data_IF_726503964012
#
_entry.id   IF_726503964012
#
_cell.length_a   1.000
_cell.length_b   1.000
_cell.length_c   1.000
_cell.angle_alpha   90.00
_cell.angle_beta   90.00
_cell.angle_gamma   90.00
#
_symmetry.space_group_name_H-M   'P 1'
#
loop_
_entity.id
_entity.type
_entity.pdbx_description
1 polymer ?
#
# COMPACT_ATOMS: atom_id res chain seq x y z
N UNK A 1 20.92 -60.92 -17.26
CA UNK A 1 19.76 -60.22 -16.59
C UNK A 1 20.58 -58.99 -16.35
N UNK A 2 20.01 -57.76 -16.32
CA UNK A 2 20.72 -56.68 -15.91
C UNK A 2 19.90 -56.30 -14.36
N UNK A 3 20.91 -56.31 -13.64
CA UNK A 3 20.52 -55.53 -12.21
C UNK A 3 19.83 -54.07 -12.51
N UNK A 4 18.73 -53.83 -11.67
CA UNK A 4 18.35 -52.85 -12.09
C UNK A 4 19.45 -51.63 -11.50
N UNK A 5 19.59 -50.50 -11.86
CA UNK A 5 20.57 -49.31 -11.15
C UNK A 5 20.26 -49.11 -9.45
N UNK A 6 21.06 -49.20 -8.44
CA UNK A 6 20.82 -48.80 -7.40
C UNK A 6 20.21 -47.42 -7.24
N UNK A 7 18.51 -47.50 -6.70
CA UNK A 7 18.45 -46.31 -6.35
C UNK A 7 18.43 -45.61 -5.67
N UNK A 8 19.49 -44.57 -5.30
CA UNK A 8 19.66 -43.67 -4.01
C UNK A 8 18.37 -43.18 -2.86
N UNK A 9 18.23 -44.04 -2.13
CA UNK A 9 17.24 -43.81 -1.36
C UNK A 9 17.02 -42.72 -0.29
N UNK A 10 17.57 -41.71 -0.86
CA UNK A 10 17.36 -40.10 0.14
C UNK A 10 17.21 -39.17 -1.15
N UNK A 11 18.04 -39.27 -2.32
CA UNK A 11 17.93 -38.65 -3.47
C UNK A 11 16.56 -37.61 -3.46
N UNK A 12 15.53 -38.25 -4.01
CA UNK A 12 14.31 -37.23 -4.20
C UNK A 12 13.99 -36.60 -3.38
N UNK A 13 13.71 -37.16 -1.79
CA UNK A 13 13.58 -36.27 -0.80
C UNK A 13 14.62 -34.95 -0.42
N UNK A 14 15.91 -35.29 -0.67
CA UNK A 14 16.79 -33.98 -0.95
C UNK A 14 16.48 -32.91 -1.70
N UNK A 15 16.40 -33.70 -3.08
CA UNK A 15 15.78 -32.52 -3.98
C UNK A 15 14.72 -31.77 -3.68
N UNK A 16 13.83 -32.75 -3.58
CA UNK A 16 12.61 -31.91 -2.70
C UNK A 16 12.57 -31.19 -1.94
N UNK A 17 13.44 -31.72 -0.45
CA UNK A 17 13.93 -30.66 -0.30
C UNK A 17 14.21 -29.20 -0.04
N UNK A 18 15.58 -29.45 -1.16
CA UNK A 18 16.33 -27.91 -1.29
C UNK A 18 15.64 -27.05 -2.29
N UNK A 19 14.33 -27.74 -3.04
CA UNK A 19 13.69 -26.81 -4.36
C UNK A 19 12.19 -26.33 -2.96
N UNK A 20 12.22 -26.56 -2.19
CA UNK A 20 11.03 -26.38 -1.58
C UNK A 20 11.74 -25.31 -0.13
N UNK A 21 12.79 -25.06 -0.13
CA UNK A 21 13.60 -24.05 0.68
C UNK A 21 13.78 -23.23 -0.42
N UNK A 22 14.24 -23.08 -0.99
CA UNK A 22 14.59 -22.03 -2.31
C UNK A 22 13.37 -21.47 -2.60
N UNK A 23 11.91 -22.04 -3.10
CA UNK A 23 10.63 -21.45 -3.24
C UNK A 23 9.90 -20.72 -2.11
N UNK A 24 10.43 -21.64 -0.50
CA UNK A 24 9.99 -20.67 0.63
C UNK A 24 10.49 -19.70 0.85
N UNK A 25 11.91 -19.56 0.85
CA UNK A 25 12.74 -18.36 0.69
C UNK A 25 12.46 -17.22 0.04
N UNK A 26 12.40 -17.98 -1.13
CA UNK A 26 11.99 -16.90 -2.37
C UNK A 26 10.89 -16.11 -2.02
N UNK A 27 9.88 -16.77 -1.76
CA UNK A 27 7.90 -16.04 -1.52
C UNK A 27 7.91 -15.31 -0.09
N UNK A 28 8.78 -15.88 0.77
CA UNK A 28 8.77 -15.15 2.37
C UNK A 28 9.70 -13.77 1.53
N UNK A 29 10.77 -13.77 1.19
CA UNK A 29 11.37 -12.04 0.60
C UNK A 29 10.48 -11.88 -0.08
N UNK A 30 9.98 -11.93 -1.12
CA UNK A 30 9.03 -11.31 -2.28
C UNK A 30 7.62 -10.79 -1.61
N UNK A 31 7.12 -11.66 -0.57
CA UNK A 31 6.10 -11.28 -0.24
C UNK A 31 6.06 -10.34 1.12
N UNK A 32 8.01 -10.67 2.12
CA UNK A 32 7.68 -9.46 2.65
C UNK A 32 8.15 -8.33 2.16
N UNK A 33 9.00 -8.02 1.17
CA UNK A 33 9.52 -6.79 0.68
C UNK A 33 8.54 -6.64 0.11
N UNK A 34 7.52 -7.06 -1.21
CA UNK A 34 6.52 -6.51 -1.69
C UNK A 34 5.34 -6.19 -0.61
N UNK A 35 5.12 -6.27 0.26
CA UNK A 35 3.93 -6.40 0.85
C UNK A 35 4.49 -4.99 2.09
N UNK A 36 5.76 -4.78 2.78
CA UNK A 36 6.08 -3.58 3.40
C UNK A 36 6.26 -2.43 2.49
N UNK A 37 6.48 -2.57 0.96
CA UNK A 37 6.74 -1.55 0.03
C UNK A 37 5.38 -0.96 -0.51
N UNK A 38 4.39 -2.12 -0.30
CA UNK A 38 2.43 -1.66 -0.99
C UNK A 38 2.30 -0.79 0.90
N UNK A 39 2.40 -1.57 1.96
CA UNK A 39 2.23 -0.95 3.18
C UNK A 39 2.47 0.68 3.18
N UNK A 40 3.67 0.94 3.39
CA UNK A 40 4.19 1.96 3.22
C UNK A 40 3.67 3.20 2.35
N UNK A 41 4.04 2.30 0.53
CA UNK A 41 3.44 3.37 -0.15
C UNK A 41 1.76 3.80 -0.04
N UNK A 42 1.08 2.72 0.26
CA UNK A 42 -0.50 2.73 0.41
C UNK A 42 -1.05 3.68 1.45
N UNK A 43 -0.58 3.40 3.04
CA UNK A 43 -1.21 3.71 3.55
C UNK A 43 -0.44 5.49 4.11
N UNK A 44 0.94 5.12 4.49
CA UNK A 44 2.15 5.91 4.88
C UNK A 44 1.68 7.42 4.06
N UNK A 45 1.55 7.18 2.35
CA UNK A 45 1.48 8.42 1.54
C UNK A 45 0.33 8.85 1.66
N UNK A 46 -0.63 8.67 1.82
CA UNK A 46 -1.80 8.99 1.63
C UNK A 46 -2.22 9.88 3.07
N UNK A 47 -1.69 9.08 4.30
CA UNK A 47 -1.82 9.86 5.60
C UNK A 47 -0.85 10.95 5.77
N UNK A 48 0.44 10.91 5.37
CA UNK A 48 1.11 12.48 5.33
C UNK A 48 0.78 13.28 4.78
N UNK A 49 0.12 12.97 3.38
CA UNK A 49 -0.42 14.04 2.75
C UNK A 49 -1.54 14.51 3.09
N UNK A 50 -2.51 14.04 3.78
CA UNK A 50 -3.85 14.57 4.90
C UNK A 50 -3.68 15.01 5.86
N UNK A 51 -2.61 14.53 6.34
CA UNK A 51 -1.77 14.85 8.32
C UNK A 51 -1.29 16.63 7.78
N UNK A 52 -0.66 17.03 6.47
CA UNK A 52 -0.34 18.56 6.06
C UNK A 52 -0.82 18.90 5.28
N UNK A 53 -2.46 18.82 5.30
CA UNK A 53 -3.42 19.49 4.89
C UNK A 53 -3.43 20.71 5.45
N UNK A 54 -3.81 22.17 5.41
CA UNK A 54 -3.81 23.03 5.59
C UNK A 54 -5.31 23.49 5.75
N UNK A 55 -5.89 24.16 7.20
CA UNK A 55 -7.26 24.28 7.23
C UNK A 55 -7.17 25.86 7.02
N UNK A 56 -8.23 25.92 5.66
CA UNK A 56 -8.60 27.21 5.49
C UNK A 56 -9.44 28.03 5.86
N UNK A 57 -9.86 29.39 6.75
CA UNK A 57 -10.32 29.79 7.17
C UNK A 57 -10.98 31.09 6.28
N UNK A 58 -11.88 31.25 5.58
CA UNK A 58 -12.13 31.61 4.27
C UNK A 58 -11.10 32.22 3.26
N UNK A 59 -10.31 32.22 2.79
CA UNK A 59 -9.52 32.81 1.73
C UNK A 59 -7.87 32.44 1.91
N UNK A 60 -7.26 31.92 1.30
CA UNK A 60 -5.94 30.90 0.90
C UNK A 60 -5.27 31.32 -0.03
N UNK A 61 -3.89 30.77 0.12
CA UNK A 61 -3.27 30.27 -1.10
C UNK A 61 -2.14 29.14 -0.85
N UNK A 62 -2.63 28.39 -1.48
CA UNK A 62 -1.72 27.24 -1.58
C UNK A 62 -0.70 26.68 -2.45
N UNK A 63 0.39 26.51 -2.88
CA UNK A 63 1.20 25.86 -4.10
C UNK A 63 0.88 24.60 -3.90
N UNK A 64 0.85 24.15 -5.07
CA UNK A 64 0.27 23.34 -5.70
C UNK A 64 1.36 22.89 -7.06
N UNK A 65 1.65 21.70 -6.66
CA UNK A 65 1.85 20.66 -8.17
C UNK A 65 0.73 20.68 -9.09
N UNK A 66 1.51 19.98 -10.57
CA UNK A 66 0.39 20.29 -11.48
C UNK A 66 0.39 18.18 -11.31
N UNK A 67 -1.13 18.13 -11.90
CA UNK A 67 -1.67 16.55 -12.29
C UNK A 67 -2.19 15.97 -10.64
N UNK A 68 -2.74 17.01 -9.47
CA UNK A 68 -2.79 16.21 -8.50
C UNK A 68 -4.06 16.41 -8.56
N UNK A 69 -4.85 15.66 -8.03
CA UNK A 69 -6.20 15.34 -7.45
C UNK A 69 -6.30 16.16 -5.91
N UNK A 70 -7.10 17.07 -6.02
CA UNK A 70 -7.41 17.28 -4.30
C UNK A 70 -8.96 17.72 -4.02
N UNK A 71 -9.08 16.94 -2.82
CA UNK A 71 -10.22 17.08 -2.21
C UNK A 71 -10.75 18.56 -1.10
N UNK A 72 -11.60 19.38 -1.20
CA UNK A 72 -12.08 19.75 -0.27
C UNK A 72 -13.12 19.23 1.07
N UNK A 73 -12.53 19.36 2.31
CA UNK A 73 -13.35 18.61 3.40
C UNK A 73 -14.14 19.43 4.19
N UNK A 74 -15.26 19.86 4.68
CA UNK A 74 -15.98 20.68 5.85
C UNK A 74 -15.91 19.61 7.07
N UNK A 75 -16.36 19.96 8.14
CA UNK A 75 -16.05 19.65 9.39
C UNK A 75 -17.71 18.65 9.59
N UNK A 76 -17.23 17.49 10.29
CA UNK A 76 -18.86 16.39 10.02
C UNK A 76 -19.76 17.17 10.87
N UNK A 77 -20.91 17.82 10.48
CA UNK A 77 -21.69 18.23 11.01
C UNK A 77 -22.29 19.23 10.76
N UNK A 78 -21.07 20.08 9.80
CA UNK A 78 -21.40 21.56 9.64
C UNK A 78 -22.59 22.01 7.75
N UNK A 79 -22.49 22.93 7.65
CA UNK A 79 -23.54 23.39 7.05
C UNK A 79 -22.52 23.15 5.47
N UNK A 80 -22.81 22.99 4.37
CA UNK A 80 -22.16 22.61 3.21
C UNK A 80 -21.02 23.91 3.15
N UNK A 81 -20.03 24.50 3.08
CA UNK A 81 -19.60 25.56 2.34
C UNK A 81 -19.45 25.90 1.22
N UNK A 82 -19.31 26.97 0.47
CA UNK A 82 -19.38 27.69 -1.23
C UNK A 82 -18.04 27.90 -1.03
N UNK A 83 -17.04 27.37 -2.00
CA UNK A 83 -16.30 27.56 -2.40
C UNK A 83 -15.67 27.87 -3.67
N UNK A 84 -15.02 28.30 -4.13
CA UNK A 84 -14.35 29.00 -5.44
C UNK A 84 -12.56 28.66 -5.20
N UNK A 85 -12.39 28.09 -6.01
CA UNK A 85 -10.57 27.91 -6.74
C UNK A 85 -10.64 28.87 -7.85
N UNK A 86 -8.87 29.47 -7.68
CA UNK A 86 -8.70 29.83 -8.96
C UNK A 86 -7.31 29.77 -9.35
N UNK A 87 -7.02 29.10 -10.27
CA UNK A 87 -6.17 28.60 -10.56
C UNK A 87 -4.71 29.64 -10.81
N UNK A 88 -3.29 29.31 -10.56
CA UNK A 88 -2.58 30.86 -11.17
C UNK A 88 -3.08 31.20 -12.68
N UNK A 89 -3.44 30.63 -13.36
CA UNK A 89 -3.42 31.39 -14.47
C UNK A 89 -4.59 32.31 -14.73
N UNK A 90 -5.59 31.84 -13.71
CA UNK A 90 -6.85 32.90 -13.84
C UNK A 90 -8.27 32.46 -13.69
N UNK A 91 -7.99 31.22 -14.34
CA UNK A 91 -9.39 30.15 -14.83
C UNK A 91 -9.81 29.15 -13.57
N UNK A 92 -10.96 28.90 -13.62
CA UNK A 92 -11.54 28.14 -12.75
C UNK A 92 -11.10 26.28 -13.35
N UNK A 93 -10.32 25.47 -11.78
CA UNK A 93 -9.60 24.48 -12.20
C UNK A 93 -10.31 23.11 -12.75
N UNK A 94 -9.54 22.07 -13.55
CA UNK A 94 -10.42 21.46 -13.92
C UNK A 94 -11.08 20.20 -12.91
N UNK A 95 -12.34 19.48 -12.85
CA UNK A 95 -13.04 18.99 -12.06
C UNK A 95 -12.17 17.95 -11.76
N UNK A 96 -12.42 17.55 -10.23
CA UNK A 96 -11.39 16.58 -9.68
C UNK A 96 -12.36 14.66 -9.80
N UNK A 97 -11.59 14.13 -9.03
CA UNK A 97 -12.80 12.58 -9.15
C UNK A 97 -13.63 13.29 -7.66
N UNK A 98 -14.78 12.60 -8.99
CA UNK A 98 -16.28 12.46 -7.64
C UNK A 98 -16.23 11.26 -6.83
N UNK A 99 -15.43 11.51 -5.21
CA UNK A 99 -15.16 10.54 -4.73
C UNK A 99 -15.90 10.93 -3.20
N UNK A 100 -16.76 10.48 -2.77
CA UNK A 100 -17.03 10.83 -1.08
C UNK A 100 -16.05 10.09 -0.36
N UNK A 101 -15.02 11.17 0.53
CA UNK A 101 -14.32 10.47 1.60
C UNK A 101 -14.25 10.90 2.43
N UNK A 102 -13.93 10.63 4.12
CA UNK A 102 -13.55 11.11 5.53
C UNK A 102 -12.85 11.06 5.57
N UNK A 103 -12.14 11.91 6.43
CA UNK A 103 -10.56 11.90 6.84
C UNK A 103 -10.87 12.45 8.55
N UNK A 104 -9.72 12.21 9.72
CA UNK A 104 -10.24 13.06 10.32
C UNK A 104 -8.43 13.31 10.81
N UNK A 105 -8.23 14.50 10.76
CA UNK A 105 -7.37 15.54 11.10
C UNK A 105 -7.54 16.47 12.82
N UNK A 106 -6.63 16.36 13.40
CA UNK A 106 -6.44 16.95 14.69
C UNK A 106 -7.52 16.52 15.72
N UNK A 107 -7.81 15.22 15.64
CA UNK A 107 -9.12 14.56 16.29
C UNK A 107 -10.57 15.12 15.86
N UNK A 108 -10.60 16.33 15.23
CA UNK A 108 -11.64 16.06 14.42
C UNK A 108 -12.38 15.97 12.68
N UNK A 109 -13.48 14.88 12.57
CA UNK A 109 -14.02 14.03 11.47
C UNK A 109 -14.28 15.12 10.62
N UNK A 110 -13.39 15.25 9.01
CA UNK A 110 -13.83 15.79 8.35
C UNK A 110 -14.56 15.38 7.19
N UNK A 111 -15.40 15.40 6.31
CA UNK A 111 -16.29 14.65 4.79
C UNK A 111 -16.06 15.60 3.80
N UNK A 112 -15.74 14.94 2.62
CA UNK A 112 -15.38 15.86 1.60
C UNK A 112 -16.67 15.85 1.11
N UNK A 113 -16.69 17.30 0.16
CA UNK A 113 -18.11 17.99 -0.69
C UNK A 113 -17.45 18.52 -1.44
N UNK A 114 -16.36 18.43 -2.09
CA UNK A 114 -15.87 18.98 -3.48
C UNK A 114 -14.62 18.64 -3.80
N UNK A 115 -14.30 18.24 -4.73
CA UNK A 115 -13.02 18.15 -5.50
C UNK A 115 -12.56 18.58 -6.95
N UNK A 116 -11.03 18.97 -7.26
CA UNK A 116 -10.36 19.97 -7.74
C UNK A 116 -9.25 18.67 -8.76
N UNK A 117 -8.60 18.94 -9.70
CA UNK A 117 -7.53 18.61 -10.50
C UNK A 117 -6.87 19.84 -10.59
N UNK A 118 -6.02 19.49 -10.33
CA UNK A 118 -4.90 20.48 -10.60
C UNK A 118 -4.03 20.43 -12.02
N UNK A 119 -4.00 21.57 -13.18
CA UNK A 119 -3.33 21.30 -14.15
C UNK A 119 -2.15 21.93 -14.58
N UNK A 120 -1.94 22.90 -13.82
CA UNK A 120 -0.64 23.96 -13.83
C UNK A 120 -0.16 23.40 -12.29
N UNK A 121 1.30 23.60 -12.57
CA UNK A 121 2.10 24.21 -10.68
C UNK A 121 1.94 25.18 -10.62
N UNK A 122 1.91 26.04 -8.90
CA UNK A 122 1.79 26.94 -8.75
C UNK A 122 0.97 27.67 -7.95
N UNK A 123 0.49 28.81 -7.38
CA UNK A 123 -0.06 29.58 -6.49
C UNK A 123 -1.42 29.66 -6.98
N UNK A 124 -2.52 28.29 -6.22
CA UNK A 124 -3.87 28.20 -6.34
C UNK A 124 -4.53 29.08 -5.29
N UNK A 125 -5.34 29.75 -5.12
CA UNK A 125 -6.22 31.10 -4.72
C UNK A 125 -7.93 29.91 -4.34
N UNK A 126 -7.62 29.70 -2.80
CA UNK A 126 -9.09 29.35 -2.63
C UNK A 126 -9.55 30.16 -1.40
N UNK A 127 -11.54 30.32 -2.12
CA UNK A 127 -11.90 31.42 -1.34
C UNK A 127 -13.25 30.76 -0.68
N UNK A 128 -13.24 30.46 0.68
CA UNK A 128 -14.42 29.81 0.70
C UNK A 128 -15.53 30.60 1.64
N UNK A 129 -16.80 30.25 1.73
CA UNK A 129 -17.67 30.94 2.54
C UNK A 129 -18.63 30.15 3.50
N UNK A 130 -18.88 29.99 4.84
CA UNK A 130 -19.26 29.48 5.90
C UNK A 130 -19.04 28.21 6.44
N UNK A 131 -17.94 28.86 6.31
CA UNK A 131 -17.21 27.46 7.83
C UNK A 131 -15.38 27.42 7.17
N UNK A 132 -14.71 26.80 8.12
CA UNK A 132 -13.69 26.40 7.98
C UNK A 132 -13.44 25.00 6.62
N UNK A 133 -12.74 25.05 5.95
CA UNK A 133 -12.62 24.01 4.66
C UNK A 133 -10.67 23.24 4.77
N UNK A 134 -10.97 22.27 5.18
CA UNK A 134 -9.68 21.79 5.15
C UNK A 134 -9.26 20.95 3.65
N UNK A 135 -8.09 21.48 3.30
CA UNK A 135 -7.70 21.08 1.54
C UNK A 135 -6.73 19.98 2.02
N UNK A 136 -7.48 18.66 1.39
CA UNK A 136 -6.00 17.96 1.45
C UNK A 136 -6.62 16.77 -0.28
N UNK A 137 -5.24 15.78 -0.21
CA UNK A 137 -5.35 15.03 -1.39
C UNK A 137 -6.56 13.91 -0.95
N UNK A 138 -7.44 13.21 -2.01
CA UNK A 138 -8.47 12.02 -1.70
C UNK A 138 -7.89 11.27 -1.31
N UNK A 139 -8.25 10.38 0.03
CA UNK A 139 -8.26 9.34 0.02
C UNK A 139 -8.22 8.17 -0.94
N UNK A 140 -7.75 7.67 -1.52
CA UNK A 140 -7.68 6.73 -2.64
C UNK A 140 -8.37 5.18 -2.08
N UNK A 141 -9.07 4.98 -2.56
CA UNK A 141 -9.88 3.39 -2.01
C UNK A 141 -8.80 2.47 -2.76
N UNK A 142 -7.91 2.82 -3.45
CA UNK A 142 -6.63 1.85 -4.01
C UNK A 142 -5.80 2.10 -3.45
N UNK A 143 -5.31 2.96 -2.62
CA UNK A 143 -4.45 3.36 -1.50
C UNK A 143 -4.42 2.69 -0.18
N UNK A 144 -5.59 1.92 0.29
CA UNK A 144 -6.04 1.81 1.66
C UNK A 144 -6.40 0.38 1.42
N UNK A 145 -6.63 -0.37 -0.19
CA UNK A 145 -6.59 -1.65 -0.27
C UNK A 145 -5.29 -2.13 -0.63
N UNK A 146 -4.27 -1.38 -1.55
CA UNK A 146 -2.75 -1.68 -1.45
C UNK A 146 -2.32 -1.82 0.04
N UNK A 147 -2.22 -0.67 0.48
CA UNK A 147 -1.66 -0.69 1.81
C UNK A 147 -2.28 -2.08 2.83
N UNK A 148 -3.68 -2.12 3.23
CA UNK A 148 -4.12 -3.46 4.15
C UNK A 148 -3.50 -4.83 3.03
N UNK A 149 -3.78 -4.74 1.53
CA UNK A 149 -3.59 -5.87 0.97
C UNK A 149 -2.00 -6.40 1.06
N UNK A 150 -1.13 -4.99 1.18
CA UNK A 150 0.13 -5.33 1.29
C UNK A 150 0.86 -5.92 2.87
N UNK A 151 -0.08 -5.47 3.96
CA UNK A 151 0.17 -5.72 5.13
C UNK A 151 -0.17 -7.30 5.18
N UNK A 152 -1.22 -7.90 4.66
CA UNK A 152 -1.80 -9.07 4.68
C UNK A 152 -1.11 -10.03 4.00
N UNK A 153 -0.46 -9.51 2.58
CA UNK A 153 0.28 -9.97 2.02
C UNK A 153 1.90 -10.65 2.73
N UNK A 154 2.29 -9.30 3.40
CA UNK A 154 3.60 -9.89 3.90
C UNK A 154 3.56 -10.78 5.47
N UNK A 155 2.75 -10.71 6.05
CA UNK A 155 1.60 -11.29 7.24
C UNK A 155 1.56 -13.09 6.70
N UNK A 156 0.58 -13.14 5.48
CA UNK A 156 0.50 -14.27 5.24
C UNK A 156 1.07 -14.99 4.32
N UNK A 157 1.67 -14.19 3.58
CA UNK A 157 2.75 -14.97 2.63
C UNK A 157 4.15 -15.17 3.44
N UNK A 158 4.55 -14.51 4.40
CA UNK A 158 5.29 -14.37 4.87
C UNK A 158 5.36 -15.71 5.88
N UNK A 159 4.26 -15.68 6.29
CA UNK A 159 4.07 -16.98 7.35
C UNK A 159 4.35 -17.95 6.39
N UNK A 160 3.22 -18.54 5.36
CA UNK A 160 3.39 -19.44 4.30
C UNK A 160 4.95 -19.72 3.44
N UNK A 161 5.46 -18.47 3.05
CA UNK A 161 7.39 -19.08 2.71
C UNK A 161 8.25 -19.46 4.14
N UNK A 162 7.55 -19.11 5.12
CA UNK A 162 8.37 -19.67 6.50
C UNK A 162 8.15 -21.18 6.87
N UNK A 163 6.92 -21.81 6.54
CA UNK A 163 6.69 -22.64 6.59
C UNK A 163 6.80 -24.03 5.50
N UNK A 164 7.18 -23.11 4.67
CA UNK A 164 7.53 -24.37 3.12
C UNK A 164 8.80 -24.00 3.37
N UNK A 165 9.68 -23.13 3.68
CA UNK A 165 11.02 -23.23 4.32
C UNK A 165 11.22 -24.37 5.06
N UNK A 166 10.37 -24.55 6.02
CA UNK A 166 10.38 -25.17 7.08
C UNK A 166 10.53 -26.90 6.93
N UNK A 167 9.35 -26.95 5.60
CA UNK A 167 9.24 -27.99 5.72
C UNK A 167 10.30 -29.16 4.37
N UNK A 168 10.74 -27.78 3.84
CA UNK A 168 11.94 -27.76 2.83
C UNK A 168 13.37 -28.25 3.90
N UNK A 169 13.19 -27.63 4.87
CA UNK A 169 14.34 -27.90 5.56
C UNK A 169 14.34 -29.17 6.15
N UNK A 170 13.19 -29.99 6.90
CA UNK A 170 12.57 -30.79 7.65
C UNK A 170 13.05 -32.19 6.31
N UNK A 171 12.39 -32.14 4.74
CA UNK A 171 12.69 -32.89 3.95
C UNK A 171 14.28 -32.95 3.67
N UNK A 172 15.06 -32.19 3.75
CA UNK A 172 16.15 -32.39 3.71
C UNK A 172 17.17 -32.82 4.52
N UNK A 173 16.40 -32.70 5.65
CA UNK A 173 17.16 -33.22 6.66
C UNK A 173 16.92 -34.66 6.50
N UNK A 174 16.00 -35.27 6.58
CA UNK A 174 15.23 -36.80 6.32
C UNK A 174 16.32 -37.65 5.20
N UNK A 175 15.81 -36.96 4.02
CA UNK A 175 16.87 -37.54 3.00
C UNK A 175 18.72 -37.12 3.17
N UNK A 176 19.08 -36.43 4.31
CA UNK A 176 20.64 -36.46 4.45
C UNK A 176 20.51 -37.84 5.46
N UNK A 177 19.52 -38.05 6.57
CA UNK A 177 19.73 -39.50 7.51
C UNK A 177 19.43 -40.56 6.78
N UNK A 178 18.74 -40.68 5.60
CA UNK A 178 18.31 -41.64 5.05
C UNK A 178 19.87 -42.19 3.98
N UNK A 179 20.35 -41.38 3.24
CA UNK A 179 21.76 -41.64 2.70
C UNK A 179 22.76 -42.73 4.03
N UNK A 180 22.88 -41.50 4.98
CA UNK A 180 23.76 -41.80 6.35
C UNK A 180 23.15 -43.73 6.44
N UNK A 181 22.00 -43.73 6.49
CA UNK A 181 21.47 -45.18 7.34
C UNK A 181 22.11 -45.98 6.12
N UNK A 182 21.84 -45.51 4.54
CA UNK A 182 22.29 -46.13 3.35
C UNK A 182 23.92 -46.77 3.42
N UNK A 183 24.38 -46.01 3.95
CA UNK A 183 25.90 -46.45 4.13
C UNK A 183 26.74 -45.58 2.97
N UNK A 184 26.21 -44.94 2.00
CA UNK A 184 25.96 -43.82 0.95
C UNK A 184 26.28 -42.41 0.97
N UNK A 185 27.03 -41.95 2.36
CA UNK A 185 27.56 -40.46 2.51
C UNK A 185 28.88 -40.44 2.98
#
# INVERSE_FOLDING_TARGET
MSTPPPTDPGRGFRITGIVLTIVGALTAVVCVGGGIALGVIGIGGSVSKVGDGEVISGAGQITLEADEDLQLYRRQGDATPSCTMQTPDGEPPARGTSQSSSVTVHGDTWRSFDSFRTTTAGDYRLSCTGGDVLVAPPLSIGGIFAGVGGILLAVFGGLGGVALLVVGIILWIIGRSRRRQAGLA
#
